data_IF_447262678960
#
_entry.id   IF_447262678960
#
_cell.length_a   1.000
_cell.length_b   1.000
_cell.length_c   1.000
_cell.angle_alpha   90.00
_cell.angle_beta   90.00
_cell.angle_gamma   90.00
#
_symmetry.space_group_name_H-M   'P 1'
#
loop_
_entity.id
_entity.type
_entity.pdbx_description
1 polymer ?
#
# COMPACT_ATOMS: atom_id res chain seq x y z
N UNK A 1 1.17 -16.26 -2.74
CA UNK A 1 1.12 -16.77 -1.22
C UNK A 1 2.61 -15.74 -0.59
N UNK A 2 3.90 -16.27 -0.79
CA UNK A 2 4.85 -15.69 -0.32
C UNK A 2 4.94 -14.13 -0.91
N UNK A 3 4.70 -13.97 -1.63
CA UNK A 3 4.62 -12.00 -2.74
C UNK A 3 3.40 -11.94 -1.74
N UNK A 4 2.12 -12.39 -1.77
CA UNK A 4 0.51 -11.50 -0.92
C UNK A 4 1.17 -11.63 0.43
N UNK A 5 1.83 -12.30 1.19
CA UNK A 5 1.90 -12.18 2.57
C UNK A 5 3.36 -10.62 2.88
N UNK A 6 4.13 -10.65 2.11
CA UNK A 6 5.21 -9.45 1.78
C UNK A 6 4.76 -8.04 1.59
N UNK A 7 3.83 -8.52 0.93
CA UNK A 7 3.37 -6.72 0.80
C UNK A 7 2.17 -6.42 1.67
N UNK A 8 1.84 -7.23 2.62
CA UNK A 8 0.76 -7.33 3.65
C UNK A 8 1.48 -6.78 4.58
N UNK A 9 2.67 -7.33 4.97
CA UNK A 9 3.47 -7.08 6.15
C UNK A 9 4.33 -5.59 5.82
N UNK A 10 4.36 -5.59 4.39
CA UNK A 10 4.93 -4.09 4.23
C UNK A 10 4.05 -2.58 4.22
N UNK A 11 3.48 -3.03 3.75
CA UNK A 11 2.26 -1.92 3.83
C UNK A 11 1.66 -1.47 5.48
N UNK A 12 1.78 -2.52 6.50
CA UNK A 12 0.95 -2.44 8.11
C UNK A 12 1.95 -1.49 8.29
N UNK A 13 3.41 -2.10 8.02
CA UNK A 13 4.51 -1.45 8.48
C UNK A 13 4.89 -0.18 8.07
N UNK A 14 4.87 -0.22 7.29
CA UNK A 14 4.50 1.47 6.18
C UNK A 14 3.70 2.06 6.97
N UNK A 15 2.76 2.10 6.78
CA UNK A 15 0.83 2.78 7.86
C UNK A 15 1.33 2.85 8.98
N UNK A 16 1.95 1.99 9.67
CA UNK A 16 1.84 2.25 11.67
C UNK A 16 2.83 3.10 11.94
N UNK A 17 3.97 2.80 11.05
CA UNK A 17 5.49 4.03 10.51
C UNK A 17 4.64 5.37 10.77
N UNK A 18 4.14 5.64 9.44
CA UNK A 18 3.45 6.98 8.76
C UNK A 18 2.24 7.51 10.08
N UNK A 19 1.24 6.81 10.91
CA UNK A 19 0.54 6.79 11.91
C UNK A 19 1.27 7.34 12.82
N UNK A 20 2.76 7.17 13.67
CA UNK A 20 3.42 7.40 14.17
C UNK A 20 3.77 8.75 14.24
N UNK A 21 4.16 9.07 12.96
CA UNK A 21 5.14 10.60 12.93
C UNK A 21 4.30 11.35 12.02
N UNK A 22 3.64 12.19 12.74
CA UNK A 22 2.65 13.28 11.57
C UNK A 22 3.88 14.02 10.37
N UNK A 23 4.83 14.04 10.58
CA UNK A 23 6.03 14.24 9.58
C UNK A 23 5.69 13.43 8.23
N UNK A 24 5.88 12.11 8.68
CA UNK A 24 6.01 11.22 7.84
C UNK A 24 4.58 10.79 7.10
N UNK A 25 3.76 11.31 7.77
CA UNK A 25 2.15 11.29 7.44
C UNK A 25 2.10 11.94 6.47
N UNK A 26 2.10 13.33 6.33
CA UNK A 26 2.10 14.79 5.43
C UNK A 26 2.84 14.19 4.24
N UNK A 27 3.70 14.05 4.80
CA UNK A 27 5.21 13.64 3.33
C UNK A 27 4.88 12.36 3.00
N UNK A 28 3.63 11.13 3.10
CA UNK A 28 3.38 10.13 2.21
C UNK A 28 1.88 10.17 1.89
N UNK A 29 1.28 11.42 2.24
CA UNK A 29 0.04 11.55 1.19
C UNK A 29 0.37 12.56 -0.33
N UNK A 30 -0.61 11.77 -0.85
CA UNK A 30 -0.75 12.36 -2.16
C UNK A 30 -0.66 13.89 -2.58
N UNK A 31 0.73 14.29 -2.95
CA UNK A 31 0.45 16.09 -3.32
C UNK A 31 0.95 16.21 -4.65
N UNK A 32 0.02 16.49 -6.13
CA UNK A 32 0.32 16.31 -7.14
C UNK A 32 0.91 17.52 -7.23
N UNK A 33 1.04 18.45 -6.72
CA UNK A 33 1.53 19.91 -6.93
C UNK A 33 2.60 19.90 -5.80
N UNK A 34 3.19 19.46 -5.05
CA UNK A 34 4.49 19.29 -4.53
C UNK A 34 5.15 18.56 -5.58
N UNK A 35 4.35 17.32 -5.83
CA UNK A 35 5.69 16.37 -6.72
C UNK A 35 5.86 16.78 -8.13
N UNK A 36 5.32 17.77 -8.64
CA UNK A 36 6.21 18.17 -9.90
C UNK A 36 6.59 19.73 -9.65
N UNK A 37 6.18 20.38 -8.16
CA UNK A 37 7.11 21.36 -7.85
C UNK A 37 8.73 21.12 -7.43
N UNK A 38 8.77 20.02 -6.21
CA UNK A 38 9.66 19.58 -5.45
C UNK A 38 10.62 18.23 -5.92
N UNK A 39 9.64 17.75 -7.02
CA UNK A 39 10.47 16.67 -7.76
C UNK A 39 10.29 15.46 -6.66
N UNK A 40 9.50 15.19 -5.77
CA UNK A 40 8.52 14.27 -4.77
C UNK A 40 7.88 13.27 -5.27
N UNK A 41 8.57 13.00 -6.89
CA UNK A 41 7.70 11.33 -7.10
C UNK A 41 7.59 10.50 -6.36
N UNK A 42 8.65 10.41 -5.31
CA UNK A 42 8.52 8.92 -4.49
C UNK A 42 7.27 9.14 -3.55
N UNK A 43 6.47 10.14 -3.60
CA UNK A 43 5.26 10.45 -3.13
C UNK A 43 3.92 9.51 -3.73
N UNK A 44 4.35 9.17 -5.12
CA UNK A 44 3.43 8.14 -5.94
C UNK A 44 3.42 7.10 -5.75
N UNK A 45 4.34 6.37 -5.51
CA UNK A 45 4.94 5.24 -4.81
C UNK A 45 4.01 5.31 -3.21
N UNK A 46 4.43 6.04 -2.68
CA UNK A 46 4.76 5.77 -1.05
C UNK A 46 2.98 5.67 -0.51
N UNK A 47 2.26 6.64 -1.24
CA UNK A 47 0.50 6.76 -1.19
C UNK A 47 -0.32 5.57 -1.33
N UNK A 48 0.40 4.86 -1.85
CA UNK A 48 0.01 3.39 -2.21
C UNK A 48 -0.10 2.40 -0.99
N UNK A 49 1.06 2.59 -0.13
CA UNK A 49 1.09 1.76 1.02
C UNK A 49 0.96 2.50 2.32
N UNK A 50 0.68 3.46 2.22
CA UNK A 50 0.07 4.64 3.67
C UNK A 50 -1.52 4.67 3.34
N UNK A 51 -2.36 4.04 4.45
CA UNK A 51 -3.68 4.12 4.70
C UNK A 51 -3.83 5.76 5.41
N UNK A 52 -5.16 5.90 5.05
CA UNK A 52 -5.34 6.94 5.70
C UNK A 52 -6.31 6.46 7.23
N UNK A 53 -6.75 5.40 7.46
CA UNK A 53 -6.84 4.86 8.84
C UNK A 53 -6.42 3.35 9.21
N UNK A 54 -6.87 3.09 10.19
CA UNK A 54 -7.07 1.75 10.71
C UNK A 54 -7.57 0.79 9.96
N UNK A 55 -8.99 1.33 10.06
CA UNK A 55 -9.96 0.72 9.55
C UNK A 55 -10.10 0.63 7.51
N UNK A 56 -9.62 1.49 7.01
CA UNK A 56 -8.82 1.18 5.25
C UNK A 56 -7.94 0.42 5.43
N UNK A 57 -7.16 0.21 6.31
CA UNK A 57 -5.97 -0.66 6.51
C UNK A 57 -6.39 -2.06 6.45
N UNK A 58 -7.27 -2.34 7.71
CA UNK A 58 -7.92 -3.68 8.03
C UNK A 58 -8.94 -4.26 6.77
N UNK A 59 -9.59 -3.64 6.44
CA UNK A 59 -10.26 -3.39 4.79
C UNK A 59 -9.79 -4.00 3.63
N UNK A 60 -8.45 -3.59 3.45
CA UNK A 60 -7.72 -3.59 2.27
C UNK A 60 -6.57 -5.08 2.67
N UNK A 61 -6.43 -5.58 3.69
CA UNK A 61 -5.97 -6.45 4.05
C UNK A 61 -6.29 -7.73 3.92
N UNK A 62 -8.03 -7.81 4.50
CA UNK A 62 -9.30 -8.60 4.74
C UNK A 62 -9.27 -8.72 2.84
N UNK A 63 -9.57 -7.34 1.96
CA UNK A 63 -9.94 -7.79 0.80
C UNK A 63 -8.90 -8.55 0.22
N UNK A 64 -7.55 -8.54 0.47
CA UNK A 64 -6.63 -9.30 0.04
C UNK A 64 -6.45 -10.74 -0.17
N UNK A 65 -6.56 -10.57 1.71
CA UNK A 65 -6.56 -12.35 1.74
C UNK A 65 -7.87 -13.02 1.62
N UNK A 66 -9.21 -12.37 1.26
CA UNK A 66 -10.01 -13.32 0.29
C UNK A 66 -10.07 -13.16 -0.54
N UNK A 67 -9.00 -12.39 -1.70
CA UNK A 67 -8.94 -12.44 -3.39
C UNK A 67 -7.65 -13.32 -3.78
N UNK A 68 -6.84 -13.81 -2.39
CA UNK A 68 -5.59 -14.51 -3.14
C UNK A 68 -6.17 -15.73 -3.61
N UNK A 69 -7.23 -16.40 -3.14
CA UNK A 69 -7.87 -17.74 -3.35
C UNK A 69 -8.11 -18.12 -4.78
N UNK A 70 -9.43 -17.05 -5.11
CA UNK A 70 -9.90 -16.61 -5.93
C UNK A 70 -9.19 -16.07 -7.56
N UNK A 71 -7.83 -15.10 -6.85
CA UNK A 71 -7.39 -14.74 -8.01
C UNK A 71 -6.37 -15.71 -8.57
N UNK A 72 -6.03 -16.41 -7.82
CA UNK A 72 -4.59 -17.40 -8.31
C UNK A 72 -5.78 -18.66 -9.34
N UNK A 73 -7.05 -18.70 -9.39
CA UNK A 73 -7.49 -19.39 -9.93
C UNK A 73 -7.90 -19.17 -11.30
N UNK A 74 -7.92 -17.50 -11.42
CA UNK A 74 -8.33 -16.95 -12.79
C UNK A 74 -7.55 -16.67 -12.96
N UNK A 75 -6.44 -15.87 -12.61
CA UNK A 75 -4.58 -15.58 -13.04
C UNK A 75 -3.91 -16.23 -12.87
N UNK A 76 -4.16 -17.33 -13.48
CA UNK A 76 -2.67 -18.28 -13.83
C UNK A 76 -1.73 -17.90 -14.76
N UNK A 77 -0.63 -17.72 -14.02
CA UNK A 77 0.76 -17.37 -14.96
C UNK A 77 0.79 -18.39 -16.06
N UNK A 78 0.02 -17.55 -17.43
CA UNK A 78 -0.19 -18.28 -18.66
C UNK A 78 1.27 -18.77 -19.28
N UNK A 79 2.69 -18.33 -18.73
CA UNK A 79 4.09 -18.66 -19.02
C UNK A 79 4.25 -20.04 -18.37
N UNK A 80 3.45 -21.09 -19.10
CA UNK A 80 4.28 -22.67 -18.72
C UNK A 80 4.58 -22.62 -19.42
#
# INVERSE_FOLDING_TARGET
MIITYILLVATVLISIGAFQNGAWWDKSMFYPYLMQRSQEWWRFISHGFVHADYQHLIFNMLTLFFLDGPLKRVCQPVWK
#
